data_IF_061158473971
#
_entry.id   IF_061158473971
#
_cell.length_a   1.000
_cell.length_b   1.000
_cell.length_c   1.000
_cell.angle_alpha   90.00
_cell.angle_beta   90.00
_cell.angle_gamma   90.00
#
_symmetry.space_group_name_H-M   'P 1'
#
loop_
_entity.id
_entity.type
_entity.pdbx_description
1 polymer ?
#
# COMPACT_ATOMS: atom_id res chain seq x y z
N UNK A 1 -24.47 -10.05 -11.47
CA UNK A 1 -23.54 -9.87 -11.78
C UNK A 1 -22.96 -8.16 -12.18
N UNK A 2 -23.78 -7.90 -13.23
CA UNK A 2 -23.37 -6.43 -13.20
C UNK A 2 -23.00 -5.45 -12.31
N UNK A 3 -24.26 -5.83 -11.24
CA UNK A 3 -24.35 -4.63 -10.35
C UNK A 3 -23.60 -4.85 -8.94
N UNK A 4 -23.15 -6.32 -9.04
CA UNK A 4 -21.79 -6.72 -7.83
C UNK A 4 -20.78 -6.57 -7.99
N UNK A 5 -20.64 -6.69 -9.68
CA UNK A 5 -19.07 -5.94 -9.90
C UNK A 5 -18.99 -4.92 -9.84
N UNK A 6 -19.67 -3.71 -10.07
CA UNK A 6 -20.02 -2.63 -10.35
C UNK A 6 -19.86 -2.25 -8.20
N UNK A 7 -20.39 -2.79 -7.73
CA UNK A 7 -20.09 -2.50 -6.00
C UNK A 7 -18.99 -3.35 -5.18
N UNK A 8 -18.27 -3.98 -6.16
CA UNK A 8 -16.99 -4.92 -5.65
C UNK A 8 -16.25 -3.12 -5.95
N UNK A 9 -15.82 -2.73 -7.44
CA UNK A 9 -15.02 -2.26 -7.97
C UNK A 9 -15.00 -0.91 -7.10
N UNK A 10 -16.18 -0.35 -6.85
CA UNK A 10 -16.68 0.81 -6.41
C UNK A 10 -16.04 0.73 -4.85
N UNK A 11 -16.23 -0.07 -4.01
CA UNK A 11 -16.01 -0.32 -2.73
C UNK A 11 -14.02 -0.77 -2.80
N UNK A 12 -13.38 -1.16 -3.46
CA UNK A 12 -12.33 -1.58 -3.98
C UNK A 12 -11.29 -0.01 -4.39
N UNK A 13 -11.97 0.72 -5.38
CA UNK A 13 -11.67 2.17 -5.33
C UNK A 13 -11.40 3.12 -4.31
N UNK A 14 -12.56 2.70 -3.44
CA UNK A 14 -12.94 3.50 -1.75
C UNK A 14 -11.90 3.51 -1.63
N UNK A 15 -11.63 2.35 -0.67
CA UNK A 15 -10.74 1.78 -0.21
C UNK A 15 -9.46 2.02 -0.43
N UNK A 16 -9.03 2.19 -1.58
CA UNK A 16 -7.60 2.72 -2.23
C UNK A 16 -7.27 4.15 -1.84
N UNK A 17 -8.87 5.13 -2.23
CA UNK A 17 -8.86 6.25 -2.18
C UNK A 17 -8.30 6.52 -0.31
N UNK A 18 -9.17 5.86 0.11
CA UNK A 18 -9.24 6.39 1.71
C UNK A 18 -7.66 6.28 2.48
N UNK A 19 -7.18 4.98 1.89
CA UNK A 19 -5.59 4.77 2.39
C UNK A 19 -4.74 5.54 1.41
N UNK A 20 -5.12 6.45 0.39
CA UNK A 20 -3.87 7.15 0.20
C UNK A 20 -4.48 8.79 0.77
N UNK A 21 -5.43 9.24 1.18
CA UNK A 21 -5.95 10.17 2.08
C UNK A 21 -5.08 9.96 3.66
N UNK A 22 -5.49 8.49 4.08
CA UNK A 22 -5.03 8.14 5.27
C UNK A 22 -2.87 8.45 5.60
N UNK A 23 -2.39 8.18 4.30
CA UNK A 23 -0.85 8.80 4.17
C UNK A 23 -0.76 9.93 3.62
N UNK A 24 -1.63 10.78 3.02
CA UNK A 24 -1.59 12.35 3.33
C UNK A 24 -1.56 13.32 4.23
N UNK A 25 -2.00 12.48 5.01
CA UNK A 25 -2.22 13.24 7.04
C UNK A 25 -1.68 12.41 7.24
N UNK A 26 -0.17 11.27 7.07
CA UNK A 26 0.92 10.79 7.94
C UNK A 26 0.49 9.92 8.93
N UNK A 27 -0.73 9.57 9.17
CA UNK A 27 -1.82 8.39 9.52
C UNK A 27 -0.64 7.32 9.24
N UNK A 28 -0.38 6.97 8.09
CA UNK A 28 0.27 5.62 7.73
C UNK A 28 1.61 6.37 6.72
N UNK A 29 2.67 5.23 6.89
CA UNK A 29 4.04 6.06 6.12
C UNK A 29 4.36 4.66 5.56
N UNK A 30 4.59 4.10 4.38
CA UNK A 30 5.18 2.66 3.58
C UNK A 30 6.60 2.99 3.96
N UNK A 31 6.97 2.17 4.33
CA UNK A 31 8.21 1.02 4.83
C UNK A 31 9.03 0.21 3.56
N UNK A 32 8.74 0.51 2.66
CA UNK A 32 9.16 -0.18 1.02
C UNK A 32 10.36 0.65 0.90
N UNK A 33 11.11 -0.26 -0.01
CA UNK A 33 12.77 0.65 -0.72
C UNK A 33 12.18 1.98 -1.61
N UNK A 34 12.81 2.83 -2.17
CA UNK A 34 12.19 3.72 -3.16
C UNK A 34 11.99 3.04 -4.44
N UNK A 35 13.00 2.17 -4.78
CA UNK A 35 12.55 1.27 -5.96
C UNK A 35 11.51 -0.04 -6.15
N UNK A 36 10.84 0.19 -4.85
CA UNK A 36 9.62 -0.62 -5.22
C UNK A 36 8.15 -0.03 -5.93
N UNK A 37 7.71 -0.70 -7.20
CA UNK A 37 6.77 -0.55 -7.71
C UNK A 37 5.62 0.05 -6.85
N UNK A 38 5.35 0.14 -5.87
CA UNK A 38 4.48 1.20 -5.09
C UNK A 38 4.71 2.58 -4.97
N UNK A 39 6.11 2.64 -5.25
CA UNK A 39 6.58 4.55 -5.29
C UNK A 39 6.33 4.68 -6.68
N UNK A 40 5.71 3.68 -7.85
CA UNK A 40 5.50 4.11 -9.29
C UNK A 40 3.98 4.90 -9.19
N UNK A 41 4.24 6.28 -10.02
CA UNK A 41 3.14 7.00 -10.45
C UNK A 41 2.21 6.14 -10.89
N UNK A 42 0.68 5.86 -10.68
CA UNK A 42 -0.27 5.77 -10.67
C UNK A 42 -0.43 3.97 -10.12
N UNK A 43 0.29 3.28 -9.81
CA UNK A 43 0.53 2.01 -9.02
C UNK A 43 0.55 2.07 -7.43
N UNK A 44 0.92 3.66 -6.75
CA UNK A 44 0.94 3.89 -5.15
C UNK A 44 -0.12 3.81 -4.60
N UNK A 45 -1.26 4.11 -6.00
CA UNK A 45 -2.75 3.79 -5.27
C UNK A 45 -3.02 2.65 -4.48
N UNK A 46 -2.50 1.44 -5.62
CA UNK A 46 -2.57 0.12 -5.13
C UNK A 46 -1.98 -1.16 -4.17
N UNK A 47 -0.68 0.10 -3.86
CA UNK A 47 0.13 -0.70 -2.59
C UNK A 47 -0.39 -1.40 -1.65
N UNK A 48 -1.85 -0.62 -0.94
CA UNK A 48 -2.39 -1.27 0.13
C UNK A 48 -3.43 -1.96 -0.33
N UNK A 49 -3.80 -2.92 -1.41
CA UNK A 49 -4.84 -3.55 -1.85
C UNK A 49 -3.82 -4.96 -2.14
N UNK A 50 -3.20 -4.72 -3.11
CA UNK A 50 -2.24 -5.98 -3.44
C UNK A 50 -0.75 -5.79 -2.54
N UNK A 51 -0.44 -6.96 -1.16
CA UNK A 51 0.19 -6.96 -0.58
C UNK A 51 1.47 -8.09 -0.95
N UNK A 52 1.52 -8.54 -2.16
CA UNK A 52 2.62 -9.00 -3.13
C UNK A 52 3.49 -7.91 -3.90
N UNK A 53 4.41 -8.54 -3.76
CA UNK A 53 5.52 -8.01 -4.81
C UNK A 53 5.86 -6.81 -4.17
N UNK A 54 6.12 -6.57 -3.27
CA UNK A 54 6.49 -5.17 -2.17
C UNK A 54 7.96 -5.72 -2.10
N UNK A 55 8.85 -5.05 -2.15
CA UNK A 55 10.18 -5.13 -1.48
C UNK A 55 10.97 -4.02 -0.23
N UNK A 56 10.98 -4.67 1.08
CA UNK A 56 10.85 -3.45 1.64
C UNK A 56 12.42 -2.62 2.01
N UNK A 57 12.40 -1.62 2.52
CA UNK A 57 13.23 -1.12 2.39
C UNK A 57 14.40 -1.32 2.83
N UNK A 58 14.18 -1.85 4.58
CA UNK A 58 15.01 -2.65 5.12
C UNK A 58 14.83 -4.51 4.88
N UNK A 59 16.25 -4.86 4.98
CA UNK A 59 16.16 -6.02 5.21
C UNK A 59 15.31 -6.62 6.26
N UNK A 60 15.26 -8.22 6.31
CA UNK A 60 14.53 -8.94 7.42
C UNK A 60 15.21 -8.64 8.88
N UNK A 61 16.77 -8.64 8.70
CA UNK A 61 17.24 -8.77 9.65
C UNK A 61 17.30 -7.32 10.29
N UNK A 62 17.52 -6.34 9.18
CA UNK A 62 17.30 -4.98 9.90
C UNK A 62 15.87 -4.23 10.01
N UNK A 63 14.84 -5.23 9.55
CA UNK A 63 13.82 -4.52 10.79
C UNK A 63 13.28 -5.59 11.77
N UNK A 64 13.61 -6.71 12.37
CA UNK A 64 13.95 -7.80 13.20
C UNK A 64 15.11 -6.66 14.32
N UNK A 65 16.15 -6.19 14.08
CA UNK A 65 16.85 -5.19 14.94
C UNK A 65 16.06 -3.83 15.09
N UNK A 66 15.56 -3.22 14.23
CA UNK A 66 14.54 -2.29 14.56
C UNK A 66 13.72 -2.63 15.57
N UNK A 67 12.58 -3.31 15.32
CA UNK A 67 11.59 -3.86 16.51
C UNK A 67 12.07 -4.74 17.70
N UNK A 68 13.01 -4.65 18.59
CA UNK A 68 13.62 -5.18 19.16
C UNK A 68 14.35 -3.54 20.26
N UNK A 69 14.24 -2.30 19.55
CA UNK A 69 14.71 -1.04 19.90
C UNK A 69 13.33 -0.18 20.52
#
# INVERSE_FOLDING_TARGET
MKRVFLVLVGGYVLVAAGNRVAEHFGVMTCGCSEDCWCHRPGLSLFRWVFPWGHRSAHSAEEKAALDLR
#
